data_IF_368526259745
#
_entry.id   IF_368526259745
#
_cell.length_a   1.000
_cell.length_b   1.000
_cell.length_c   1.000
_cell.angle_alpha   90.00
_cell.angle_beta   90.00
_cell.angle_gamma   90.00
#
_symmetry.space_group_name_H-M   'P 1'
#
loop_
_entity.id
_entity.type
_entity.pdbx_description
1 polymer ?
#
# COMPACT_ATOMS: atom_id res chain seq x y z
N UNK A 1 0.66 15.97 -4.28
CA UNK A 1 -0.28 15.01 -3.33
C UNK A 1 0.15 14.01 -2.58
N UNK A 2 0.13 13.88 -1.45
CA UNK A 2 0.16 12.88 -0.73
C UNK A 2 -1.06 11.88 -0.71
N UNK A 3 -0.51 10.31 -0.66
CA UNK A 3 -1.23 9.55 -1.52
C UNK A 3 -1.30 8.36 -0.28
N UNK A 4 -2.05 7.63 0.24
CA UNK A 4 -2.11 6.41 0.62
C UNK A 4 -2.09 5.30 -0.63
N UNK A 5 -1.69 3.88 0.19
CA UNK A 5 -1.57 3.02 -0.90
C UNK A 5 -2.15 2.02 0.42
N UNK A 6 -3.54 1.48 -0.18
CA UNK A 6 -3.75 0.61 1.11
C UNK A 6 -3.55 -0.88 0.65
N UNK A 7 -2.74 -2.31 1.70
CA UNK A 7 -2.44 -3.22 0.57
C UNK A 7 -1.37 -2.73 0.10
N UNK A 8 0.09 -3.64 0.06
CA UNK A 8 1.23 -3.18 -0.50
C UNK A 8 1.47 -4.97 -1.18
N UNK A 9 0.47 -6.08 -1.21
CA UNK A 9 0.49 -7.13 -2.21
C UNK A 9 0.96 -6.57 -3.50
N UNK A 10 1.31 -8.02 -4.53
CA UNK A 10 1.35 -7.93 -5.93
C UNK A 10 0.83 -6.65 -6.65
N UNK A 11 -0.49 -6.21 -6.50
CA UNK A 11 -0.77 -4.74 -7.34
C UNK A 11 -0.51 -3.64 -6.28
N UNK A 12 -1.17 -3.65 -5.09
CA UNK A 12 -0.46 -2.62 -4.51
C UNK A 12 0.84 -1.81 -4.66
N UNK A 13 1.71 -2.54 -4.18
CA UNK A 13 3.31 -2.33 -4.01
C UNK A 13 3.61 -1.69 -5.38
N UNK A 14 3.66 -1.98 -6.63
CA UNK A 14 4.13 -1.59 -8.04
C UNK A 14 3.48 -0.33 -8.16
N UNK A 15 1.83 -0.13 -7.99
CA UNK A 15 0.96 1.37 -7.51
C UNK A 15 1.68 2.52 -7.07
N UNK A 16 1.64 2.06 -5.85
CA UNK A 16 2.82 2.96 -4.91
C UNK A 16 4.26 3.71 -5.58
N UNK A 17 4.73 2.54 -5.74
CA UNK A 17 5.99 3.01 -6.73
C UNK A 17 5.76 3.45 -7.69
N UNK A 18 5.00 2.98 -8.33
CA UNK A 18 4.89 4.33 -9.89
C UNK A 18 4.02 5.88 -9.11
N UNK A 19 3.36 5.88 -8.36
CA UNK A 19 2.98 7.44 -7.85
C UNK A 19 3.93 8.01 -7.47
N UNK A 20 5.03 7.61 -6.80
CA UNK A 20 6.63 8.01 -5.87
C UNK A 20 7.19 8.14 -7.03
N UNK A 21 7.48 7.25 -8.12
CA UNK A 21 8.16 7.84 -9.03
C UNK A 21 7.70 8.89 -10.07
N UNK A 22 6.41 9.38 -9.73
CA UNK A 22 6.05 10.56 -10.44
C UNK A 22 5.93 11.61 -9.24
N UNK A 23 6.76 11.71 -8.72
CA UNK A 23 7.20 12.96 -7.76
C UNK A 23 6.16 12.68 -6.63
N UNK A 24 5.01 12.53 -6.11
CA UNK A 24 4.14 12.20 -4.85
C UNK A 24 4.93 11.32 -3.76
N UNK A 25 4.11 12.33 -2.71
CA UNK A 25 4.40 11.31 -1.40
C UNK A 25 3.25 10.68 -1.64
N UNK A 26 4.25 9.43 -1.03
CA UNK A 26 3.26 8.33 -0.89
C UNK A 26 3.55 7.23 0.54
N UNK A 27 2.35 7.10 1.19
CA UNK A 27 2.02 6.10 2.05
C UNK A 27 1.85 4.66 1.98
N UNK A 28 2.56 4.12 1.87
CA UNK A 28 1.39 2.51 1.76
C UNK A 28 1.17 1.93 3.06
N UNK A 29 0.73 1.06 3.33
CA UNK A 29 -0.34 0.68 4.41
C UNK A 29 -0.44 -0.86 3.97
N UNK A 30 0.09 -2.00 5.15
CA UNK A 30 -0.48 -2.85 5.02
C UNK A 30 -0.28 -3.34 5.99
N UNK A 31 -1.23 -4.56 6.49
CA UNK A 31 -1.05 -5.31 8.32
C UNK A 31 -0.18 -6.44 8.23
N UNK A 32 0.30 -6.34 7.06
CA UNK A 32 1.82 -7.42 7.17
C UNK A 32 3.14 -6.40 7.73
N UNK A 33 3.72 -6.68 9.27
CA UNK A 33 4.45 -6.14 9.58
C UNK A 33 6.27 -6.10 8.80
N UNK A 34 6.42 -7.39 8.25
CA UNK A 34 7.25 -8.21 7.66
C UNK A 34 7.21 -7.08 6.24
N UNK A 35 6.71 -7.26 5.88
CA UNK A 35 5.89 -6.23 3.99
C UNK A 35 6.66 -5.05 4.31
N UNK A 36 6.33 -4.21 5.56
CA UNK A 36 6.51 -2.76 5.51
C UNK A 36 7.74 -2.61 6.08
N UNK A 37 8.48 -3.52 6.40
CA UNK A 37 9.66 -3.94 7.22
C UNK A 37 10.57 -3.64 5.72
N UNK A 38 10.36 -4.99 4.40
CA UNK A 38 10.95 -4.80 2.90
C UNK A 38 10.69 -3.90 2.70
N UNK A 39 9.51 -3.16 2.43
CA UNK A 39 9.39 -1.89 1.86
C UNK A 39 10.36 -0.90 2.40
N UNK A 40 10.22 -0.28 3.41
CA UNK A 40 11.04 0.30 4.38
C UNK A 40 12.59 0.25 4.17
N UNK A 41 13.12 -0.81 4.08
CA UNK A 41 14.00 -1.45 3.85
C UNK A 41 14.97 -1.26 2.34
N UNK A 42 13.71 -0.97 1.53
CA UNK A 42 14.00 -0.89 0.11
C UNK A 42 14.24 -2.03 -0.38
N UNK A 43 13.72 -3.05 -0.20
CA UNK A 43 14.35 -4.67 -0.18
C UNK A 43 12.73 -5.37 -0.84
N UNK A 44 12.69 -5.93 -2.59
CA UNK A 44 11.77 -6.32 -2.83
C UNK A 44 11.28 -7.62 -2.34
N UNK A 45 9.82 -7.63 -2.01
CA UNK A 45 8.91 -8.47 -1.33
C UNK A 45 8.77 -9.41 -2.11
N UNK A 46 8.19 -9.54 -3.19
CA UNK A 46 8.03 -10.43 -4.45
C UNK A 46 8.69 -10.09 -5.78
N UNK A 47 9.58 -10.51 -5.56
CA UNK A 47 10.55 -10.48 -7.04
C UNK A 47 9.69 -11.36 -8.55
N UNK A 48 9.85 -10.45 -9.80
CA UNK A 48 9.05 -10.78 -11.03
C UNK A 48 8.39 -9.45 -11.55
N UNK A 49 8.39 -8.33 -10.79
CA UNK A 49 7.48 -7.17 -11.76
C UNK A 49 8.93 -6.30 -12.56
N UNK A 50 8.59 -5.98 -13.45
CA UNK A 50 10.03 -5.80 -14.34
C UNK A 50 9.91 -4.03 -13.92
N UNK A 51 11.37 -3.96 -13.44
CA UNK A 51 12.00 -2.88 -12.66
C UNK A 51 11.62 -2.32 -10.87
N UNK A 52 10.67 -3.48 -10.91
CA UNK A 52 10.03 -3.16 -9.15
C UNK A 52 10.93 -2.69 -8.09
N UNK A 53 12.35 -3.20 -8.08
CA UNK A 53 12.93 -3.61 -7.14
C UNK A 53 14.27 -2.43 -7.46
N UNK A 54 14.41 -1.97 -8.46
CA UNK A 54 15.08 -0.51 -8.62
C UNK A 54 14.53 0.72 -8.89
N UNK A 55 12.97 0.90 -8.81
CA UNK A 55 12.28 2.22 -8.59
C UNK A 55 11.78 1.94 -7.21
N UNK A 56 11.72 0.81 -6.51
CA UNK A 56 11.52 1.04 -4.99
C UNK A 56 12.61 1.62 -4.20
N UNK A 57 13.61 1.22 -4.51
CA UNK A 57 15.08 1.46 -4.12
C UNK A 57 15.30 3.22 -4.08
N UNK A 58 14.89 3.53 -5.44
CA UNK A 58 14.86 5.01 -5.92
C UNK A 58 13.95 5.77 -5.07
N UNK A 59 12.63 5.45 -5.07
CA UNK A 59 11.37 6.24 -4.36
C UNK A 59 11.21 5.97 -3.23
N UNK A 60 12.18 5.04 -2.75
CA UNK A 60 12.41 4.73 -0.82
C UNK A 60 13.45 6.04 -0.59
N UNK A 61 14.62 5.61 -1.12
CA UNK A 61 15.45 6.36 -0.76
C UNK A 61 15.45 8.03 -1.28
N UNK A 62 14.77 8.68 -2.37
CA UNK A 62 14.26 9.83 -2.19
C UNK A 62 12.99 10.23 -0.94
N UNK A 63 13.01 9.58 -0.52
CA UNK A 63 12.29 9.61 0.77
C UNK A 63 10.07 9.92 0.13
N UNK A 64 10.21 9.23 -1.08
CA UNK A 64 9.09 9.79 -1.64
C UNK A 64 8.11 8.72 -1.08
N UNK A 65 8.38 7.56 -0.66
CA UNK A 65 7.61 6.23 -0.73
C UNK A 65 7.86 5.83 0.96
N UNK A 66 7.18 5.34 1.75
CA UNK A 66 7.26 4.67 3.04
C UNK A 66 6.00 3.99 3.38
N UNK A 67 5.97 2.78 3.93
CA UNK A 67 5.43 1.69 4.68
C UNK A 67 4.83 1.85 6.12
N UNK A 68 3.49 1.73 6.46
CA UNK A 68 3.13 1.74 8.17
C UNK A 68 2.59 0.62 8.01
N UNK A 69 1.95 0.13 9.32
CA UNK A 69 0.89 -0.77 9.67
C UNK A 69 -0.31 -0.11 10.13
N UNK A 70 -0.17 1.02 10.76
CA UNK A 70 -1.20 2.33 10.67
C UNK A 70 -2.17 2.51 9.50
N UNK A 71 -3.00 2.12 9.03
CA UNK A 71 -3.66 2.62 7.71
C UNK A 71 -4.71 3.66 8.14
N UNK A 72 -5.01 4.11 9.27
CA UNK A 72 -5.85 5.20 10.05
C UNK A 72 -4.88 6.45 9.55
N UNK A 73 -3.84 6.26 10.41
CA UNK A 73 -3.20 7.46 10.35
C UNK A 73 -2.36 7.40 9.06
N UNK A 74 -2.00 7.17 8.32
CA UNK A 74 -1.58 6.93 6.98
C UNK A 74 -2.51 7.74 6.06
N UNK A 75 -4.23 7.46 6.11
CA UNK A 75 -5.11 7.93 5.64
C UNK A 75 -5.41 9.60 6.27
N UNK A 76 -5.30 9.56 7.05
CA UNK A 76 -5.12 10.90 7.69
C UNK A 76 -4.37 11.88 7.56
N UNK A 77 -3.13 11.54 6.84
CA UNK A 77 -2.12 12.37 6.05
C UNK A 77 -2.01 12.31 4.87
N UNK A 78 -3.14 11.69 3.87
CA UNK A 78 -3.67 11.96 2.27
C UNK A 78 -4.29 12.50 2.07
N UNK A 79 -4.24 13.08 0.79
CA UNK A 79 -5.51 13.57 -0.02
C UNK A 79 -6.39 12.74 -0.83
N UNK A 80 -5.36 11.13 -0.92
CA UNK A 80 -6.19 10.63 -1.99
C UNK A 80 -5.80 8.85 -1.56
N UNK A 81 -6.87 7.83 -1.45
CA UNK A 81 -6.66 6.54 -0.92
C UNK A 81 -6.82 5.58 -2.14
N UNK A 82 -5.76 5.05 -2.63
CA UNK A 82 -6.66 3.83 -3.27
C UNK A 82 -5.94 2.19 -2.77
N UNK A 83 -7.14 1.79 -2.56
CA UNK A 83 -7.20 0.90 -2.34
C UNK A 83 -7.26 -0.53 -3.27
N UNK A 84 -6.37 -1.33 -2.38
CA UNK A 84 -5.66 -2.79 -3.35
C UNK A 84 -6.27 -3.72 -2.49
N UNK A 85 -6.88 -3.89 -2.17
CA UNK A 85 -7.21 -5.32 -0.91
C UNK A 85 -7.61 -6.67 -1.91
N UNK A 86 -6.97 -7.72 -1.12
CA UNK A 86 -7.43 -9.00 -1.83
C UNK A 86 -9.04 -9.12 -1.38
N UNK A 87 -10.04 -9.85 -2.70
CA UNK A 87 -11.17 -10.39 -1.97
C UNK A 87 -10.95 -11.59 -2.73
N UNK A 88 -11.18 -12.57 -1.30
CA UNK A 88 -10.78 -14.18 -1.79
C UNK A 88 -12.87 -14.33 -2.15
N UNK A 89 -12.65 -15.79 -2.61
CA UNK A 89 -13.65 -16.63 -2.66
C UNK A 89 -13.57 -18.42 -2.34
N UNK A 90 -14.43 -18.53 -1.92
CA UNK A 90 -14.39 -19.80 -2.11
C UNK A 90 -14.77 -21.17 -2.64
N UNK A 91 -14.25 -22.59 -2.46
CA UNK A 91 -14.37 -23.14 -3.87
C UNK A 91 -15.96 -23.33 -4.68
N UNK A 92 -17.20 -22.57 -3.86
CA UNK A 92 -18.45 -22.22 -4.27
C UNK A 92 -18.56 -21.13 -4.68
N UNK A 93 -17.18 -20.15 -4.67
CA UNK A 93 -16.80 -18.75 -5.37
C UNK A 93 -17.69 -17.51 -5.01
N UNK A 94 -18.78 -18.44 -3.60
CA UNK A 94 -18.54 -16.82 -2.47
C UNK A 94 -17.30 -16.24 -2.34
N UNK A 95 -17.61 -14.92 -1.89
CA UNK A 95 -16.64 -13.72 -2.12
C UNK A 95 -16.57 -13.90 0.16
N UNK A 96 -15.45 -13.98 -0.10
CA UNK A 96 -15.00 -13.65 1.98
C UNK A 96 -15.24 -12.03 1.78
N UNK A 97 -15.50 -11.30 2.46
CA UNK A 97 -15.21 -9.65 2.60
C UNK A 97 -14.70 -9.09 3.49
N UNK A 98 -14.48 -10.14 4.27
CA UNK A 98 -13.06 -9.42 5.72
C UNK A 98 -12.37 -8.65 5.35
N UNK A 99 -11.50 -8.95 4.72
CA UNK A 99 -10.51 -7.87 4.46
C UNK A 99 -10.70 -6.72 3.70
N UNK A 100 -11.93 -6.53 2.83
CA UNK A 100 -12.25 -5.22 2.74
C UNK A 100 -13.11 -4.40 3.94
N UNK A 101 -13.72 -5.15 4.52
CA UNK A 101 -14.75 -4.67 5.65
C UNK A 101 -13.78 -4.24 6.73
N UNK A 102 -12.57 -4.33 6.96
CA UNK A 102 -11.76 -4.50 7.94
C UNK A 102 -11.08 -3.24 7.12
N UNK A 103 -10.21 -3.25 6.32
CA UNK A 103 -9.91 -2.03 5.61
C UNK A 103 -10.42 -0.56 5.76
N UNK A 104 -11.84 -1.01 4.57
CA UNK A 104 -12.97 0.03 4.65
C UNK A 104 -13.15 0.75 6.10
N UNK A 105 -13.04 -0.09 7.39
CA UNK A 105 -13.02 1.12 8.40
C UNK A 105 -12.16 1.52 8.97
N UNK A 106 -10.83 1.10 8.82
CA UNK A 106 -9.37 1.96 8.80
C UNK A 106 -9.70 2.93 8.22
N UNK A 107 -9.67 2.96 6.73
CA UNK A 107 -9.82 4.00 5.88
C UNK A 107 -10.85 5.18 6.41
N UNK A 108 -11.55 4.58 6.49
CA UNK A 108 -13.11 5.69 7.38
C UNK A 108 -12.73 6.37 8.24
N UNK A 109 -12.05 5.54 9.30
CA UNK A 109 -11.32 6.02 10.43
C UNK A 109 -10.27 7.47 10.20
N UNK A 110 -9.75 7.41 9.17
CA UNK A 110 -8.81 8.11 8.73
C UNK A 110 -9.33 9.51 8.14
N UNK A 111 -10.47 9.12 7.17
CA UNK A 111 -10.98 10.36 6.40
C UNK A 111 -11.55 12.04 7.39
N UNK A 112 -10.89 12.62 7.03
CA UNK A 112 -10.96 13.88 7.10
C UNK A 112 -11.83 14.92 6.05
N UNK A 113 -13.09 16.06 6.78
CA UNK A 113 -13.39 16.96 5.85
C UNK A 113 -12.77 17.59 4.71
#
# INVERSE_FOLDING_TARGET
MNICVVALGKIGLPLAVQFAAKGHKVIGADVNEKLVELVNAATEPFPGEHDLGVKLEETVGAGLLSATTDTTAAVAASDAVVVVVPLFVDAEGTPDFGWMDSATKAIAAGLKP
#
